data_IF_465604055326
#
_entry.id   IF_465604055326
#
_cell.length_a   1.000
_cell.length_b   1.000
_cell.length_c   1.000
_cell.angle_alpha   90.00
_cell.angle_beta   90.00
_cell.angle_gamma   90.00
#
_symmetry.space_group_name_H-M   'P 1'
#
loop_
_entity.id
_entity.type
_entity.pdbx_description
1 polymer ?
#
# COMPACT_ATOMS: atom_id res chain seq x y z
N UNK A 1 -40.93 3.56 -42.44
CA UNK A 1 -39.43 3.71 -41.81
C UNK A 1 -39.60 3.48 -40.30
N UNK A 2 -39.56 2.64 -39.76
CA UNK A 2 -40.01 1.99 -38.34
C UNK A 2 -39.12 2.86 -37.25
N UNK A 3 -39.37 4.33 -36.87
CA UNK A 3 -39.17 4.53 -35.51
C UNK A 3 -38.81 3.57 -34.43
N UNK A 4 -37.51 3.07 -34.06
CA UNK A 4 -37.78 2.26 -33.09
C UNK A 4 -37.76 3.48 -31.72
N UNK A 5 -38.65 3.56 -30.78
CA UNK A 5 -38.77 3.95 -29.64
C UNK A 5 -38.21 3.43 -28.72
N UNK A 6 -36.78 3.43 -28.66
CA UNK A 6 -35.83 2.92 -27.49
C UNK A 6 -36.31 3.89 -26.39
N UNK A 7 -37.18 3.60 -25.34
CA UNK A 7 -37.69 4.04 -24.44
C UNK A 7 -36.51 4.00 -23.69
N UNK A 8 -35.86 5.07 -22.65
CA UNK A 8 -35.20 4.94 -21.40
C UNK A 8 -36.41 4.43 -20.47
N UNK A 9 -35.57 3.48 -19.60
CA UNK A 9 -36.51 2.70 -18.38
C UNK A 9 -35.69 3.07 -17.29
N UNK A 10 -36.70 3.66 -16.19
CA UNK A 10 -36.46 3.67 -14.84
C UNK A 10 -36.98 2.31 -14.28
N UNK A 11 -36.38 2.09 -12.98
CA UNK A 11 -36.39 1.36 -11.75
C UNK A 11 -36.64 1.78 -10.80
N UNK A 12 -37.57 1.67 -9.72
CA UNK A 12 -37.90 1.95 -8.61
C UNK A 12 -37.20 0.75 -7.31
N UNK A 13 -35.81 0.53 -6.91
CA UNK A 13 -34.97 -0.44 -6.37
C UNK A 13 -34.43 -1.42 -7.38
N UNK A 14 -33.26 -1.41 -7.52
CA UNK A 14 -32.77 -2.23 -8.83
C UNK A 14 -32.30 -2.96 -8.04
N UNK A 15 -32.13 -4.67 -8.20
CA UNK A 15 -31.22 -5.71 -7.80
C UNK A 15 -30.78 -6.50 -9.07
N UNK A 16 -29.60 -6.77 -9.15
CA UNK A 16 -28.72 -7.74 -9.98
C UNK A 16 -27.94 -8.45 -9.19
N UNK A 17 -27.99 -9.96 -9.84
CA UNK A 17 -27.11 -10.63 -9.48
C UNK A 17 -27.09 -12.11 -9.85
N UNK A 18 -25.59 -12.71 -9.91
CA UNK A 18 -24.91 -13.28 -10.89
C UNK A 18 -24.39 -14.84 -9.81
N UNK A 19 -25.01 -15.66 -10.15
CA UNK A 19 -24.62 -17.26 -9.97
C UNK A 19 -23.16 -17.87 -10.87
N UNK A 20 -22.53 -18.67 -10.17
CA UNK A 20 -21.44 -19.85 -10.47
C UNK A 20 -22.44 -20.47 -11.85
N UNK A 21 -21.45 -21.65 -12.19
CA UNK A 21 -22.20 -22.73 -13.03
C UNK A 21 -22.78 -23.55 -11.81
N UNK A 22 -22.35 -23.61 -10.69
CA UNK A 22 -23.06 -24.68 -9.45
C UNK A 22 -24.34 -24.30 -8.94
N UNK A 23 -24.18 -22.74 -9.44
CA UNK A 23 -26.11 -21.79 -9.45
C UNK A 23 -25.56 -21.26 -7.96
N UNK A 24 -24.29 -21.48 -7.70
CA UNK A 24 -24.34 -20.23 -6.01
C UNK A 24 -24.16 -19.24 -6.30
N UNK A 25 -24.72 -18.29 -5.58
CA UNK A 25 -24.92 -16.63 -5.67
C UNK A 25 -22.93 -16.04 -5.91
N UNK A 26 -22.68 -15.77 -7.03
CA UNK A 26 -21.29 -15.15 -7.35
C UNK A 26 -21.40 -13.42 -6.82
N UNK A 27 -22.23 -13.07 -6.50
CA UNK A 27 -22.22 -11.33 -6.76
C UNK A 27 -23.81 -10.93 -6.47
N UNK A 28 -23.81 -9.57 -6.23
CA UNK A 28 -25.08 -8.97 -6.76
C UNK A 28 -24.51 -7.51 -6.17
N UNK A 29 -25.59 -6.88 -7.05
CA UNK A 29 -25.61 -5.64 -7.11
C UNK A 29 -26.69 -4.97 -6.83
N UNK A 30 -27.02 -3.97 -6.01
CA UNK A 30 -28.38 -3.28 -5.13
C UNK A 30 -27.99 -1.68 -5.17
N UNK A 31 -29.10 -1.20 -5.82
CA UNK A 31 -29.38 0.22 -5.88
C UNK A 31 -30.88 1.00 -5.65
N UNK A 32 -31.16 2.31 -4.97
CA UNK A 32 -32.19 2.98 -4.70
C UNK A 32 -32.84 2.98 -6.09
N UNK A 33 -32.41 3.70 -7.24
CA UNK A 33 -32.60 3.63 -8.51
C UNK A 33 -31.98 3.34 -8.98
N UNK A 34 -32.33 2.77 -10.85
CA UNK A 34 -31.98 2.37 -12.08
C UNK A 34 -32.34 3.01 -12.79
N UNK A 35 -31.68 3.87 -13.77
CA UNK A 35 -31.84 4.52 -14.89
C UNK A 35 -30.91 3.66 -16.34
N UNK A 36 -31.69 2.83 -17.37
CA UNK A 36 -31.12 2.28 -18.17
C UNK A 36 -31.38 3.26 -19.79
N UNK A 37 -30.48 3.93 -19.90
CA UNK A 37 -30.57 4.48 -21.16
C UNK A 37 -29.53 3.63 -22.09
N UNK A 38 -30.03 3.33 -23.55
CA UNK A 38 -28.60 3.05 -24.29
C UNK A 38 -27.84 1.83 -23.71
N UNK A 39 -26.37 1.85 -23.77
CA UNK A 39 -25.69 0.77 -23.42
C UNK A 39 -25.52 1.04 -21.89
N UNK A 40 -25.63 2.09 -21.62
CA UNK A 40 -25.58 2.45 -19.64
C UNK A 40 -27.00 1.95 -18.83
N UNK A 41 -26.61 1.65 -17.37
CA UNK A 41 -27.42 1.26 -16.99
C UNK A 41 -26.79 2.35 -15.53
N UNK A 42 -27.17 3.43 -15.03
CA UNK A 42 -26.82 4.76 -14.16
C UNK A 42 -27.69 3.92 -13.23
N UNK A 43 -26.92 3.51 -11.70
CA UNK A 43 -27.87 3.09 -10.58
C UNK A 43 -27.10 4.15 -9.41
N UNK A 44 -28.36 4.54 -8.64
CA UNK A 44 -27.80 5.22 -7.21
C UNK A 44 -28.04 4.50 -5.86
N UNK A 45 -27.08 4.81 -5.39
CA UNK A 45 -26.68 4.28 -3.98
C UNK A 45 -26.43 3.02 -4.03
N UNK A 46 -25.18 2.81 -4.77
CA UNK A 46 -24.98 1.30 -4.93
C UNK A 46 -24.14 0.63 -3.70
N UNK A 47 -24.73 -0.95 -3.37
CA UNK A 47 -24.15 -1.53 -2.46
C UNK A 47 -23.96 -2.81 -3.42
N UNK A 48 -22.97 -3.28 -3.34
CA UNK A 48 -22.43 -4.62 -4.42
C UNK A 48 -21.72 -5.47 -3.22
N UNK A 49 -21.81 -6.87 -3.72
CA UNK A 49 -21.23 -7.82 -3.04
C UNK A 49 -20.58 -8.81 -3.93
N UNK A 50 -19.36 -8.82 -3.53
CA UNK A 50 -18.78 -10.32 -4.44
C UNK A 50 -18.50 -11.74 -3.24
N UNK A 51 -19.00 -12.77 -3.47
CA UNK A 51 -18.84 -14.01 -2.66
C UNK A 51 -18.10 -14.79 -3.08
N UNK A 52 -16.89 -14.32 -4.33
CA UNK A 52 -16.13 -15.84 -4.97
C UNK A 52 -15.39 -16.25 -3.90
N UNK A 53 -13.82 -15.93 -4.11
CA UNK A 53 -12.76 -16.12 -3.56
C UNK A 53 -12.52 -15.75 -2.10
N UNK A 54 -12.76 -14.53 -1.92
CA UNK A 54 -13.15 -13.49 -0.64
C UNK A 54 -14.90 -12.63 -0.78
N UNK A 55 -15.03 -12.88 0.37
CA UNK A 55 -16.25 -11.83 0.50
C UNK A 55 -15.64 -10.35 0.68
N UNK A 56 -16.67 -9.38 -0.44
CA UNK A 56 -16.10 -8.15 -0.80
C UNK A 56 -17.08 -7.66 -0.28
N UNK A 57 -16.86 -6.02 -0.02
CA UNK A 57 -18.25 -5.30 0.03
C UNK A 57 -18.42 -4.08 -0.88
N UNK A 58 -18.90 -3.83 -1.87
CA UNK A 58 -18.10 -2.09 -2.11
C UNK A 58 -19.85 -1.06 -1.86
N UNK A 59 -19.26 -0.14 -1.69
CA UNK A 59 -20.86 0.98 -1.82
C UNK A 59 -19.86 2.38 -2.62
N UNK A 60 -20.90 3.02 -3.47
CA UNK A 60 -20.39 3.86 -3.95
C UNK A 60 -22.29 4.97 -4.12
N UNK A 61 -22.00 6.33 -4.48
CA UNK A 61 -23.60 6.82 -4.30
C UNK A 61 -24.01 6.89 -5.64
N UNK A 62 -22.82 6.66 -7.26
CA UNK A 62 -23.35 6.98 -8.54
C UNK A 62 -22.27 5.38 -9.08
N UNK A 63 -23.24 4.80 -9.62
CA UNK A 63 -22.89 3.40 -10.51
C UNK A 63 -23.02 3.71 -12.32
N UNK A 64 -22.42 3.16 -12.61
CA UNK A 64 -22.93 3.53 -14.27
C UNK A 64 -22.21 1.77 -14.63
N UNK A 65 -22.99 1.19 -15.06
CA UNK A 65 -22.46 -0.07 -16.00
C UNK A 65 -22.71 -0.20 -17.54
N UNK A 66 -21.87 -0.26 -18.17
CA UNK A 66 -21.86 -0.57 -19.83
C UNK A 66 -22.02 -2.13 -19.74
N UNK A 67 -23.21 -2.00 -20.42
CA UNK A 67 -24.07 -3.61 -20.70
C UNK A 67 -22.75 -4.02 -21.76
N UNK A 68 -22.25 -3.85 -22.68
CA UNK A 68 -21.29 -4.26 -23.76
C UNK A 68 -20.33 -4.77 -23.12
N UNK A 69 -18.99 -4.48 -22.76
CA UNK A 69 -17.94 -4.24 -21.95
C UNK A 69 -18.44 -5.18 -20.60
N UNK A 70 -19.58 -4.89 -19.49
CA UNK A 70 -18.67 -4.98 -18.25
C UNK A 70 -18.45 -4.09 -17.23
N UNK A 71 -17.97 -3.07 -18.22
CA UNK A 71 -16.84 -1.94 -17.39
C UNK A 71 -17.74 -0.93 -16.76
N UNK A 72 -17.46 -1.13 -15.06
CA UNK A 72 -18.47 -0.65 -14.62
C UNK A 72 -17.44 0.76 -13.60
N UNK A 73 -18.06 2.03 -13.82
CA UNK A 73 -17.93 3.04 -13.29
C UNK A 73 -18.06 3.58 -11.62
N UNK A 74 -17.40 3.87 -11.05
CA UNK A 74 -18.11 4.67 -9.58
C UNK A 74 -17.62 5.73 -9.46
N UNK A 75 -18.56 6.43 -8.63
CA UNK A 75 -18.48 7.75 -8.29
C UNK A 75 -19.18 8.30 -6.67
N UNK A 76 -18.22 9.23 -6.31
CA UNK A 76 -18.75 10.04 -4.81
C UNK A 76 -19.13 8.67 -3.34
N UNK A 77 -17.84 8.80 -2.61
CA UNK A 77 -18.18 8.05 -1.39
C UNK A 77 -17.54 6.55 -2.16
N UNK A 78 -16.79 6.52 -2.83
CA UNK A 78 -16.44 5.05 -2.91
C UNK A 78 -15.85 4.24 -2.14
N UNK A 79 -16.42 3.35 -1.17
CA UNK A 79 -15.86 2.49 -0.36
C UNK A 79 -15.49 0.98 -1.08
N UNK A 80 -14.62 0.24 -0.21
CA UNK A 80 -14.10 -1.27 -0.37
C UNK A 80 -14.43 -2.13 0.88
N UNK A 81 -14.82 -2.68 1.23
CA UNK A 81 -14.83 -3.91 2.58
C UNK A 81 -14.79 -5.03 1.97
N UNK A 82 -13.21 -5.45 2.33
CA UNK A 82 -12.60 -7.33 2.24
C UNK A 82 -13.41 -7.98 3.43
N UNK A 83 -13.24 -8.81 3.37
CA UNK A 83 -13.21 -9.99 4.23
C UNK A 83 -12.49 -10.53 5.70
N UNK A 84 -11.16 -9.50 5.04
CA UNK A 84 -10.20 -9.50 6.50
C UNK A 84 -9.62 -8.36 6.73
N UNK A 85 -10.83 -7.74 6.58
CA UNK A 85 -10.77 -6.29 7.53
C UNK A 85 -10.65 -5.44 6.50
N UNK A 86 -9.62 -5.38 5.63
CA UNK A 86 -9.49 -4.26 4.68
C UNK A 86 -10.41 -3.30 4.27
N UNK A 87 -10.39 -2.11 4.17
CA UNK A 87 -11.05 -0.85 4.30
C UNK A 87 -10.45 0.25 3.42
N UNK A 88 -10.87 0.04 1.55
CA UNK A 88 -10.17 1.14 0.79
C UNK A 88 -11.54 2.08 0.28
N UNK A 89 -10.87 3.69 0.72
CA UNK A 89 -11.75 4.69 0.49
C UNK A 89 -11.30 5.52 -0.72
N UNK A 90 -11.69 5.97 -1.50
CA UNK A 90 -11.62 6.72 -2.72
C UNK A 90 -12.41 7.76 -3.29
N UNK A 91 -12.54 8.77 -4.19
CA UNK A 91 -13.87 9.16 -5.22
C UNK A 91 -14.67 8.46 -6.02
N UNK A 92 -13.45 8.38 -6.85
CA UNK A 92 -14.38 7.55 -8.22
C UNK A 92 -12.98 6.14 -8.06
N UNK A 93 -14.02 5.14 -8.57
CA UNK A 93 -13.44 3.71 -9.07
C UNK A 93 -13.60 3.47 -10.59
N UNK A 94 -12.79 2.83 -11.47
CA UNK A 94 -12.74 2.08 -12.37
C UNK A 94 -12.87 0.85 -12.84
N UNK A 95 -13.52 0.20 -13.01
CA UNK A 95 -13.41 -1.57 -13.22
C UNK A 95 -13.54 -2.37 -14.47
N UNK A 96 -12.62 -2.24 -15.18
CA UNK A 96 -12.13 -2.89 -16.87
C UNK A 96 -12.70 -4.73 -15.97
N UNK A 97 -13.44 -5.00 -16.70
CA UNK A 97 -13.78 -6.81 -15.84
C UNK A 97 -13.12 -7.54 -16.76
N UNK A 98 -12.70 -7.03 -18.13
CA UNK A 98 -12.61 -8.15 -18.60
C UNK A 98 -10.76 -7.99 -19.11
N UNK A 99 -10.34 -6.81 -18.56
CA UNK A 99 -8.73 -6.60 -18.40
C UNK A 99 -7.85 -7.13 -16.80
N UNK A 100 -8.81 -7.60 -16.17
CA UNK A 100 -8.79 -7.28 -14.75
C UNK A 100 -8.04 -6.14 -14.00
N UNK A 101 -8.60 -5.66 -14.55
CA UNK A 101 -8.24 -3.44 -14.16
C UNK A 101 -9.18 -2.79 -13.24
N UNK A 102 -8.41 -2.81 -11.88
CA UNK A 102 -9.15 -1.08 -11.50
C UNK A 102 -7.67 0.03 -11.17
N UNK A 103 -9.24 0.40 -11.90
CA UNK A 103 -8.14 2.34 -11.66
C UNK A 103 -8.62 3.23 -10.71
N UNK A 104 -7.97 4.00 -10.47
CA UNK A 104 -8.21 5.65 -10.02
C UNK A 104 -7.98 6.71 -10.19
N UNK A 105 -7.76 7.69 -10.01
CA UNK A 105 -6.78 8.90 -10.58
C UNK A 105 -6.61 9.69 -9.07
N UNK A 106 -7.68 9.11 -8.16
CA UNK A 106 -7.71 10.21 -7.02
C UNK A 106 -7.33 9.29 -5.94
N UNK A 107 -7.18 10.21 -4.81
CA UNK A 107 -6.62 9.96 -3.25
C UNK A 107 -7.28 8.95 -2.85
N UNK A 108 -6.38 7.81 -2.26
CA UNK A 108 -6.74 6.33 -2.16
C UNK A 108 -6.07 6.20 -0.22
N UNK A 109 -7.25 5.98 0.06
CA UNK A 109 -6.97 6.00 1.73
C UNK A 109 -7.21 4.22 1.75
N UNK A 110 -6.33 3.17 2.58
CA UNK A 110 -6.49 2.38 2.69
C UNK A 110 -6.25 1.75 4.43
N UNK A 111 -6.80 1.35 4.68
CA UNK A 111 -6.99 0.97 6.31
C UNK A 111 -7.01 -0.97 6.38
N UNK A 112 -6.63 -1.52 7.27
CA UNK A 112 -6.13 -2.51 7.64
C UNK A 112 -5.66 -3.02 8.79
N UNK A 113 -6.02 -3.67 9.81
CA UNK A 113 -5.74 -3.28 11.24
C UNK A 113 -4.86 -2.44 11.74
N UNK A 114 -3.92 -2.26 11.79
CA UNK A 114 -3.10 -1.09 12.33
C UNK A 114 -2.15 -0.48 11.41
N UNK A 115 -2.90 -0.70 10.04
CA UNK A 115 -1.81 -0.19 8.95
C UNK A 115 -2.96 0.75 8.57
N UNK A 116 -2.37 2.63 8.57
CA UNK A 116 -3.42 3.14 7.40
C UNK A 116 -2.05 3.55 6.15
N UNK A 117 -2.60 3.25 4.99
CA UNK A 117 -1.72 3.98 3.98
C UNK A 117 -2.01 4.75 2.91
N UNK A 118 -2.24 5.73 2.09
CA UNK A 118 -2.60 6.76 1.67
C UNK A 118 -1.39 6.90 0.81
N UNK A 119 -2.17 7.33 -0.61
CA UNK A 119 -1.41 8.09 -1.97
C UNK A 119 -2.40 8.48 -2.80
N UNK A 120 -1.56 9.30 -4.29
CA UNK A 120 -2.88 9.17 -5.15
C UNK A 120 -2.72 8.51 -6.39
N UNK A 121 -4.19 8.15 -6.32
CA UNK A 121 -4.17 6.87 -8.00
C UNK A 121 -3.73 5.97 -6.82
N UNK A 122 -4.23 5.21 -8.19
CA UNK A 122 -3.94 3.45 -7.64
C UNK A 122 -4.46 2.34 -9.33
N UNK A 123 -3.51 1.68 -9.41
CA UNK A 123 -3.84 0.46 -10.26
C UNK A 123 -4.02 -0.67 -9.48
N UNK A 124 -5.29 -1.93 -9.88
CA UNK A 124 -4.99 -3.18 -8.99
C UNK A 124 -5.65 -4.05 -9.98
N UNK A 125 -5.13 -5.39 -9.85
CA UNK A 125 -5.64 -6.16 -10.74
C UNK A 125 -5.84 -7.24 -9.64
N UNK A 126 -7.33 -7.32 -9.50
CA UNK A 126 -7.70 -8.67 -8.34
C UNK A 126 -7.18 -10.24 -8.60
N UNK A 127 -7.41 -10.26 -9.94
CA UNK A 127 -6.90 -11.77 -10.27
C UNK A 127 -5.48 -12.16 -9.94
N UNK A 128 -4.71 -11.07 -10.50
CA UNK A 128 -3.23 -11.28 -9.97
C UNK A 128 -2.87 -11.23 -8.71
N UNK A 129 -3.67 -10.61 -7.93
CA UNK A 129 -3.44 -10.25 -6.53
C UNK A 129 -2.42 -9.00 -6.66
N UNK A 130 -2.02 -8.22 -7.42
CA UNK A 130 -1.44 -7.13 -7.26
C UNK A 130 -2.44 -5.62 -7.05
N UNK A 131 -1.74 -5.03 -6.59
CA UNK A 131 -1.69 -3.19 -6.10
C UNK A 131 -0.58 -2.62 -6.42
N UNK A 132 -1.20 -0.72 -6.86
CA UNK A 132 -0.09 -0.20 -6.93
C UNK A 132 -0.59 1.04 -6.37
N UNK A 133 -0.27 2.15 -6.04
CA UNK A 133 -0.43 3.40 -5.63
C UNK A 133 0.50 4.15 -6.77
N UNK A 134 0.20 5.14 -6.83
CA UNK A 134 1.03 5.83 -7.79
C UNK A 134 2.17 6.81 -7.76
N UNK A 135 1.72 7.72 -6.17
CA UNK A 135 2.55 8.89 -5.70
C UNK A 135 1.81 9.19 -4.76
N UNK A 136 2.49 9.97 -4.39
CA UNK A 136 3.06 10.70 -2.56
C UNK A 136 2.14 9.72 -1.31
N UNK A 137 2.85 8.38 -1.54
CA UNK A 137 2.45 7.32 -0.66
C UNK A 137 2.89 7.60 0.90
N UNK A 138 1.99 7.22 1.56
CA UNK A 138 2.53 7.65 3.09
C UNK A 138 1.76 5.93 4.08
N UNK A 139 2.81 5.25 4.42
CA UNK A 139 2.61 3.77 5.32
C UNK A 139 2.44 4.35 6.68
N UNK A 140 1.20 4.74 7.63
CA UNK A 140 1.64 4.44 8.78
C UNK A 140 1.13 2.93 9.47
N UNK A 141 2.11 2.54 10.20
CA UNK A 141 2.03 0.97 11.02
C UNK A 141 2.21 1.24 12.53
N UNK A 142 2.09 0.20 13.22
CA UNK A 142 2.62 0.27 14.84
C UNK A 142 3.21 -1.31 14.93
N UNK A 143 4.52 -0.95 15.16
CA UNK A 143 5.56 -1.91 15.36
C UNK A 143 5.34 -2.28 16.89
N UNK A 144 4.43 -3.48 16.67
CA UNK A 144 4.23 -4.53 17.99
C UNK A 144 4.93 -5.15 18.91
N UNK A 145 6.59 -5.34 18.20
CA UNK A 145 7.68 -5.79 18.35
C UNK A 145 7.61 -6.11 20.65
N UNK A 146 7.22 -4.73 20.75
CA UNK A 146 7.11 -4.59 21.79
C UNK A 146 5.64 -4.06 22.54
N UNK A 147 4.71 -4.96 23.18
CA UNK A 147 3.87 -4.99 23.70
C UNK A 147 3.64 -4.20 24.82
N UNK A 148 4.70 -3.54 25.58
CA UNK A 148 4.66 -2.47 26.71
C UNK A 148 4.87 -1.14 25.96
N UNK A 149 5.47 -1.04 24.83
CA UNK A 149 5.72 0.34 24.51
C UNK A 149 6.01 0.18 22.56
N UNK A 150 4.08 0.12 21.68
CA UNK A 150 3.85 0.08 20.48
C UNK A 150 4.85 0.96 19.90
N UNK A 151 5.64 0.79 18.87
CA UNK A 151 6.14 2.02 17.91
C UNK A 151 5.82 2.35 17.01
N UNK A 152 5.38 3.57 16.60
CA UNK A 152 4.82 3.87 15.24
C UNK A 152 6.05 4.16 14.12
N UNK A 153 5.67 4.06 13.15
CA UNK A 153 6.54 3.42 11.45
C UNK A 153 5.76 4.35 10.98
N UNK A 154 6.73 4.96 10.24
CA UNK A 154 6.03 6.02 8.95
C UNK A 154 6.88 5.93 7.98
N UNK A 155 6.43 5.07 6.92
CA UNK A 155 6.80 5.34 5.72
C UNK A 155 6.91 5.87 4.71
N UNK A 156 7.27 7.15 4.16
CA UNK A 156 6.83 7.87 2.74
C UNK A 156 7.50 7.54 1.56
N UNK A 157 7.07 7.51 0.38
CA UNK A 157 7.91 7.53 -0.82
C UNK A 157 7.08 8.51 -2.07
N UNK A 158 7.41 9.59 -3.12
CA UNK A 158 7.17 10.41 -3.89
C UNK A 158 6.51 9.85 -4.74
N UNK A 159 7.02 8.24 -5.12
CA UNK A 159 6.82 7.15 -6.76
C UNK A 159 5.83 6.05 -6.29
N UNK A 160 6.21 4.86 -6.81
CA UNK A 160 5.13 4.14 -6.53
C UNK A 160 4.93 2.89 -5.37
N UNK A 161 4.27 3.00 -4.76
CA UNK A 161 4.02 1.47 -4.24
C UNK A 161 3.71 0.37 -4.64
N UNK A 162 4.07 -0.35 -4.89
CA UNK A 162 3.77 -1.94 -5.80
C UNK A 162 3.65 -2.91 -4.33
N UNK A 163 2.40 -4.05 -4.39
CA UNK A 163 2.40 -4.63 -3.68
C UNK A 163 1.77 -6.25 -4.45
N UNK A 164 2.67 -7.11 -4.24
CA UNK A 164 2.23 -8.08 -4.94
C UNK A 164 2.17 -9.53 -3.33
N UNK A 165 0.95 -9.70 -3.47
CA UNK A 165 0.48 -9.92 -2.41
C UNK A 165 0.48 -11.93 -2.33
N UNK A 166 0.88 -12.17 -3.33
CA UNK A 166 1.22 -13.82 -3.86
C UNK A 166 2.33 -13.89 -3.56
N UNK A 167 3.26 -12.89 -3.70
CA UNK A 167 5.02 -13.03 -3.48
C UNK A 167 5.35 -12.69 -2.30
N UNK A 168 4.02 -12.15 -1.20
CA UNK A 168 4.12 -10.96 0.06
C UNK A 168 5.77 -10.08 -0.33
N UNK A 169 5.27 -9.24 -1.04
CA UNK A 169 6.49 -8.00 -1.48
C UNK A 169 5.98 -7.13 -1.39
N UNK A 170 6.66 -5.87 -0.65
CA UNK A 170 6.05 -4.67 -0.90
C UNK A 170 7.17 -3.91 -1.36
N UNK A 171 6.85 -2.83 -2.70
CA UNK A 171 7.88 -2.04 -3.40
C UNK A 171 7.79 -0.46 -3.28
N UNK A 172 8.95 0.68 -2.65
CA UNK A 172 8.84 1.91 -2.25
C UNK A 172 9.96 2.48 -3.44
N UNK A 173 9.23 3.34 -4.05
CA UNK A 173 10.13 3.55 -5.01
C UNK A 173 10.05 5.24 -4.90
N UNK A 174 11.33 6.24 -5.53
CA UNK A 174 11.65 7.36 -4.88
C UNK A 174 11.47 8.16 -3.83
N UNK A 175 12.67 8.41 -2.99
CA UNK A 175 12.91 9.05 -2.41
C UNK A 175 11.90 8.34 -0.95
N UNK A 176 12.36 7.31 -0.66
CA UNK A 176 12.17 6.61 0.42
C UNK A 176 12.21 6.95 1.61
N UNK A 177 11.38 7.53 2.56
CA UNK A 177 12.03 8.00 3.86
C UNK A 177 11.08 7.03 5.12
N UNK A 178 11.88 6.17 6.01
CA UNK A 178 11.11 5.56 6.82
C UNK A 178 11.59 6.01 8.49
N UNK A 179 10.27 6.43 9.10
CA UNK A 179 10.73 6.88 10.45
C UNK A 179 10.04 5.98 11.54
N UNK A 180 11.19 5.91 12.58
CA UNK A 180 10.41 5.17 13.72
C UNK A 180 10.60 5.88 14.73
N UNK A 181 9.44 5.86 15.94
CA UNK A 181 9.63 6.79 16.86
C UNK A 181 10.25 5.82 17.86
N UNK A 182 11.63 6.91 18.82
CA UNK A 182 12.50 7.05 19.09
C UNK A 182 13.94 7.54 18.58
N UNK A 183 13.36 8.13 17.08
CA UNK A 183 14.46 9.51 16.40
C UNK A 183 15.10 8.48 15.72
N UNK A 184 14.94 6.95 14.93
CA UNK A 184 15.35 6.66 13.58
C UNK A 184 14.72 6.88 12.70
N UNK A 185 16.02 6.90 11.37
CA UNK A 185 15.46 7.25 10.51
C UNK A 185 16.15 6.30 9.20
N UNK A 186 15.71 6.28 8.34
CA UNK A 186 16.42 5.53 7.34
C UNK A 186 15.80 6.33 5.87
N UNK A 187 16.42 6.42 4.72
CA UNK A 187 16.63 7.21 3.60
C UNK A 187 17.28 6.18 2.71
N UNK A 188 16.51 6.43 1.59
CA UNK A 188 16.52 5.59 0.12
C UNK A 188 16.06 5.73 -0.71
N UNK A 189 16.49 5.39 -2.54
CA UNK A 189 16.12 5.59 -3.54
C UNK A 189 14.50 4.85 -3.48
N UNK A 190 14.91 3.39 -3.67
CA UNK A 190 14.22 2.35 -2.97
C UNK A 190 14.46 1.12 -1.96
N UNK A 191 13.18 0.88 -1.50
CA UNK A 191 12.83 -0.53 -0.66
C UNK A 191 11.91 -1.18 -1.13
N UNK A 192 12.59 -2.45 -0.95
CA UNK A 192 11.86 -3.57 -1.00
C UNK A 192 11.64 -4.43 0.43
N UNK A 193 10.65 -4.72 0.47
CA UNK A 193 9.71 -5.50 1.50
C UNK A 193 9.87 -6.72 1.53
N UNK A 194 10.25 -7.71 2.24
CA UNK A 194 9.57 -9.23 2.24
C UNK A 194 9.30 -9.68 3.29
N UNK A 195 7.68 -9.69 3.67
CA UNK A 195 6.89 -10.35 4.50
C UNK A 195 6.71 -11.79 4.50
N UNK A 196 6.82 -12.18 6.03
CA UNK A 196 6.75 -13.76 6.36
C UNK A 196 4.99 -13.92 5.90
N UNK A 197 4.91 -15.35 5.64
CA UNK A 197 3.22 -14.88 5.02
C UNK A 197 2.34 -15.51 6.21
N UNK A 198 3.41 -15.95 7.41
CA UNK A 198 2.15 -16.77 8.29
C UNK A 198 2.06 -15.31 9.19
N UNK A 199 2.80 -14.56 9.59
CA UNK A 199 3.15 -13.66 11.15
C UNK A 199 3.33 -12.65 10.28
N UNK A 200 3.08 -12.12 8.83
CA UNK A 200 2.89 -10.93 8.23
C UNK A 200 3.91 -9.78 8.59
N UNK A 201 5.09 -10.36 9.65
CA UNK A 201 6.42 -9.51 10.21
C UNK A 201 7.44 -9.31 9.09
N UNK A 202 8.07 -8.37 8.96
CA UNK A 202 8.87 -8.02 7.96
C UNK A 202 10.01 -9.38 8.43
N UNK A 203 10.50 -9.86 6.67
CA UNK A 203 11.59 -11.07 7.06
C UNK A 203 12.67 -10.67 6.28
N UNK A 204 12.75 -9.62 5.52
CA UNK A 204 13.77 -9.03 4.87
C UNK A 204 13.49 -7.73 4.24
N UNK A 205 14.24 -6.60 4.61
CA UNK A 205 14.23 -5.47 3.77
C UNK A 205 15.47 -5.07 3.19
N UNK A 206 15.40 -4.57 2.01
CA UNK A 206 16.58 -4.17 1.41
C UNK A 206 16.49 -2.85 0.89
N UNK A 207 16.85 -1.68 1.12
CA UNK A 207 16.97 -0.36 0.87
C UNK A 207 18.58 -0.34 -0.47
N UNK A 208 18.14 0.32 -1.58
CA UNK A 208 18.99 0.41 -2.67
C UNK A 208 18.89 1.87 -2.65
N UNK A 209 20.31 2.59 -3.43
CA UNK A 209 20.48 3.59 -3.85
C UNK A 209 19.93 5.11 -2.42
N UNK A 210 22.15 5.54 -2.51
CA UNK A 210 21.77 6.72 -1.65
C UNK A 210 21.17 6.79 -0.18
N UNK A 211 21.65 5.49 0.18
CA UNK A 211 20.85 4.61 1.50
C UNK A 211 21.94 5.64 3.00
N UNK A 212 20.69 6.49 3.89
CA UNK A 212 21.23 7.26 4.71
C UNK A 212 20.35 6.22 6.14
N UNK A 213 20.97 5.85 6.78
CA UNK A 213 20.46 5.50 8.35
C UNK A 213 20.76 6.50 9.14
N UNK A 214 19.93 6.68 10.13
CA UNK A 214 19.93 8.22 11.14
C UNK A 214 19.64 7.62 12.63
N UNK A 215 20.31 7.59 14.07
CA UNK A 215 20.17 6.94 15.00
C UNK A 215 20.68 7.84 15.94
N UNK A 216 19.95 9.13 16.47
CA UNK A 216 20.48 9.84 17.31
C UNK A 216 21.33 11.04 16.49
N UNK A 217 22.74 11.11 17.01
CA UNK A 217 23.42 11.91 16.47
C UNK A 217 24.20 11.15 15.27
N UNK A 218 24.56 9.59 15.51
CA UNK A 218 24.85 9.00 14.20
C UNK A 218 24.51 8.88 13.43
N UNK A 219 25.07 8.80 11.97
CA UNK A 219 24.53 8.79 10.25
C UNK A 219 25.35 7.24 9.69
N UNK A 220 25.03 6.48 9.25
CA UNK A 220 25.91 5.58 8.44
C UNK A 220 25.12 5.97 6.96
N UNK A 221 25.77 6.04 6.18
CA UNK A 221 25.34 5.70 4.52
C UNK A 221 26.12 4.58 3.86
N UNK A 222 25.40 4.24 2.95
CA UNK A 222 25.84 2.85 2.16
C UNK A 222 25.05 3.62 0.26
N UNK A 223 25.50 2.66 -0.99
CA UNK A 223 24.67 2.23 -1.77
C UNK A 223 23.64 1.42 -1.37
N UNK A 224 23.26 0.18 -0.90
CA UNK A 224 22.88 -0.88 -0.54
C UNK A 224 22.81 -0.96 1.30
N UNK A 225 21.80 -1.20 1.90
CA UNK A 225 21.70 -1.64 3.16
C UNK A 225 20.43 -2.92 3.26
N UNK A 226 20.67 -3.61 4.13
CA UNK A 226 19.93 -5.14 3.94
C UNK A 226 19.95 -5.67 5.55
N UNK A 227 18.98 -5.61 5.88
CA UNK A 227 18.05 -6.07 7.32
C UNK A 227 17.51 -7.49 6.93
N UNK A 228 17.85 -8.02 8.23
CA UNK A 228 17.71 -10.22 7.87
C UNK A 228 16.66 -9.84 9.25
N UNK A 229 15.60 -10.17 9.71
CA UNK A 229 14.42 -10.16 10.64
C UNK A 229 14.82 -11.60 11.48
N UNK A 230 15.63 -12.35 10.80
CA UNK A 230 16.02 -13.66 11.81
C UNK A 230 17.45 -13.37 12.34
N UNK A 231 18.40 -12.51 11.65
CA UNK A 231 19.52 -11.91 12.44
C UNK A 231 19.19 -10.91 13.52
N UNK A 232 18.21 -9.98 13.40
CA UNK A 232 17.97 -8.58 13.53
C UNK A 232 19.71 -7.94 13.20
N UNK A 233 19.99 -7.74 11.98
CA UNK A 233 21.10 -7.31 11.56
C UNK A 233 20.98 -6.99 10.60
N UNK A 234 21.56 -5.20 10.12
CA UNK A 234 21.61 -4.58 9.18
C UNK A 234 22.90 -4.78 8.30
N UNK A 235 23.04 -4.72 7.28
CA UNK A 235 24.54 -5.37 6.49
C UNK A 235 24.61 -3.89 5.57
N UNK A 236 25.45 -3.33 5.34
CA UNK A 236 25.91 -1.74 4.89
C UNK A 236 26.84 -2.11 3.57
N UNK A 237 26.34 -1.88 2.31
CA UNK A 237 27.73 -2.52 1.38
C UNK A 237 27.77 -1.46 0.25
N UNK A 238 28.51 -1.57 -0.65
CA UNK A 238 29.46 -0.34 -1.32
C UNK A 238 29.89 0.82 -1.42
N UNK A 239 29.85 1.55 -0.88
CA UNK A 239 30.26 2.49 -0.35
C UNK A 239 30.45 2.72 1.50
N UNK A 240 30.08 2.29 2.64
CA UNK A 240 29.81 2.36 3.90
C UNK A 240 30.80 3.19 4.22
N UNK A 241 30.06 4.41 4.83
CA UNK A 241 30.37 5.71 5.67
C UNK A 241 29.90 5.64 7.01
N UNK A 242 30.63 5.77 7.91
CA UNK A 242 29.92 6.11 9.03
C UNK A 242 30.42 7.49 10.33
N UNK A 243 29.73 8.13 10.70
CA UNK A 243 29.57 9.18 11.62
C UNK A 243 29.52 8.61 12.69
N UNK A 244 30.23 8.51 13.55
CA UNK A 244 29.82 9.12 15.14
C UNK A 244 30.45 10.06 15.48
N UNK A 245 28.95 10.79 16.48
CA UNK A 245 29.28 12.18 17.63
C UNK A 245 29.63 11.04 18.89
N UNK A 246 31.36 11.32 19.36
CA UNK A 246 31.91 11.12 20.32
C UNK A 246 32.22 12.34 21.31
N UNK A 247 31.08 12.71 22.35
CA UNK A 247 31.06 13.56 23.22
C UNK A 247 32.44 13.45 23.93
N UNK A 248 33.76 14.30 23.41
CA UNK A 248 34.90 14.58 23.97
C UNK A 248 34.73 15.58 25.35
N UNK A 249 34.82 14.56 26.42
CA UNK A 249 35.36 14.61 27.61
C UNK A 249 36.71 14.32 27.64
N UNK A 250 37.18 14.60 26.81
CA UNK A 250 38.44 14.94 27.17
C UNK A 250 40.06 14.27 25.76
N UNK A 251 40.41 15.51 25.36
CA UNK A 251 41.86 14.74 24.74
C UNK A 251 42.26 13.93 23.97
N UNK A 252 42.18 13.99 22.55
CA UNK A 252 43.39 13.27 21.75
C UNK A 252 44.37 13.72 22.23
N UNK A 253 45.11 13.49 23.32
CA UNK A 253 46.20 13.63 24.40
C UNK A 253 46.78 12.11 24.19
N UNK A 254 46.86 10.85 23.79
CA UNK A 254 47.20 10.01 24.40
C UNK A 254 47.91 8.81 23.41
N UNK A 255 49.03 9.34 22.57
CA UNK A 255 49.48 8.58 21.80
C UNK A 255 50.85 9.48 21.83
N UNK A 256 51.75 9.81 22.74
CA UNK A 256 52.94 9.97 22.95
C UNK A 256 53.85 8.93 23.66
N UNK A 257 54.36 7.37 22.85
CA UNK A 257 54.83 6.78 23.27
C UNK A 257 55.99 6.88 24.00
N UNK A 258 55.93 7.07 25.78
CA UNK A 258 57.30 7.60 26.10
C UNK A 258 58.66 6.61 26.22
N UNK A 259 59.47 7.23 25.25
CA UNK A 259 60.45 6.25 24.69
C UNK A 259 61.60 7.42 25.67
N UNK A 260 62.23 7.27 26.91
CA UNK A 260 63.31 6.75 27.38
C UNK A 260 63.94 6.07 28.39
N UNK A 261 63.83 5.02 28.54
CA UNK A 261 64.96 4.93 29.77
C UNK A 261 66.33 5.34 29.59
N UNK A 262 66.86 6.03 30.45
CA UNK A 262 68.96 5.96 30.66
C UNK A 262 69.20 6.95 31.43
N UNK A 263 69.44 6.31 33.44
CA UNK A 263 70.60 6.71 33.36
C UNK A 263 70.79 7.86 34.07
N UNK A 264 70.90 8.43 35.01
CA UNK A 264 72.16 8.31 36.44
C UNK A 264 71.62 8.73 37.67
#
# INVERSE_FOLDING_TARGET
>A
TDESFGGAQQFEGFNLQGFTDRGEKAWDVNGDTADVSGNVIRISNVVANSYEDEKVNLTAKVGMINKDSGNIHLEDDVVITSQIGAILTTDSLDWERNNDLVKTPDPVKITHEKMVTTGTGMVAHPNLKTAQLNEDVTVNMEDDSEPSAPKKVVITCDGPLELDQAKNIAIFNEHVVAIQDGGRELHADMVELYFDPQTKKIQRMICIGNVVVVQGENKSYSDKAVYSGADQKITLSGRPKLIMVTQDKGGLDAFTPDNNDSSK
#
